data_IF_825500160767
#
_entry.id   IF_825500160767
#
_cell.length_a   1.000
_cell.length_b   1.000
_cell.length_c   1.000
_cell.angle_alpha   90.00
_cell.angle_beta   90.00
_cell.angle_gamma   90.00
#
_symmetry.space_group_name_H-M   'P 1'
#
loop_
_entity.id
_entity.type
_entity.pdbx_description
1 polymer ?
#
# COMPACT_ATOMS: atom_id res chain seq x y z
N UNK A 1 27.50 -10.10 2.19
CA UNK A 1 25.89 -11.42 2.75
C UNK A 1 26.77 -12.03 3.72
N UNK A 2 28.17 -13.20 2.92
CA UNK A 2 29.00 -13.71 3.83
C UNK A 2 29.88 -12.94 5.02
N UNK A 3 30.26 -11.89 5.17
CA UNK A 3 30.77 -10.87 5.63
C UNK A 3 31.93 -11.12 5.31
N UNK A 4 32.15 -9.57 5.31
CA UNK A 4 33.39 -9.28 4.30
C UNK A 4 34.03 -7.76 4.90
N UNK A 5 35.07 -7.00 4.89
CA UNK A 5 35.83 -5.77 5.18
C UNK A 5 35.35 -4.71 3.50
N UNK A 6 34.86 -4.24 3.23
CA UNK A 6 34.06 -3.77 2.09
C UNK A 6 34.27 -2.19 2.36
N UNK A 7 35.05 -2.03 1.21
CA UNK A 7 35.60 -0.53 1.21
C UNK A 7 34.63 0.31 0.57
N UNK A 8 34.67 1.18 0.93
CA UNK A 8 33.38 2.29 0.59
C UNK A 8 34.20 3.60 0.11
N UNK A 9 33.57 4.39 -0.34
CA UNK A 9 34.40 5.92 -0.72
C UNK A 9 33.16 6.97 0.31
N UNK A 10 34.00 7.69 0.68
CA UNK A 10 33.12 8.95 1.55
C UNK A 10 32.33 9.35 1.31
N UNK A 11 32.41 10.37 -0.21
CA UNK A 11 31.87 11.52 -0.39
C UNK A 11 30.61 10.77 -1.79
N UNK A 12 30.13 9.51 -1.81
CA UNK A 12 29.73 8.89 -2.68
C UNK A 12 30.41 8.59 -4.30
N UNK A 13 30.11 8.11 -5.10
CA UNK A 13 30.35 8.38 -6.51
C UNK A 13 31.21 6.69 -6.63
N UNK A 14 31.90 6.71 -7.76
CA UNK A 14 32.66 5.45 -8.37
C UNK A 14 33.63 5.33 -7.34
N UNK A 15 34.23 3.83 -6.84
CA UNK A 15 35.72 3.80 -6.30
C UNK A 15 36.76 4.16 -7.50
N UNK A 16 37.33 5.52 -7.12
CA UNK A 16 38.67 5.00 -7.73
C UNK A 16 40.07 4.99 -6.72
N UNK A 17 41.19 4.40 -7.28
CA UNK A 17 42.15 4.05 -6.87
C UNK A 17 43.23 4.73 -6.02
N UNK A 18 42.77 6.12 -5.93
CA UNK A 18 43.20 7.35 -5.31
C UNK A 18 42.71 7.90 -4.26
N UNK A 19 41.56 7.10 -3.89
CA UNK A 19 40.40 7.63 -3.00
C UNK A 19 40.52 7.09 -1.89
N UNK A 20 40.74 7.75 -0.67
CA UNK A 20 40.61 7.20 0.83
C UNK A 20 39.34 6.53 0.96
N UNK A 21 39.59 5.24 1.57
CA UNK A 21 38.05 4.47 1.69
C UNK A 21 38.06 3.90 3.02
N UNK A 22 36.64 3.85 3.36
CA UNK A 22 36.22 3.76 4.85
C UNK A 22 35.77 2.10 4.56
N UNK A 23 36.65 1.72 5.53
CA UNK A 23 36.53 -0.45 5.42
C UNK A 23 35.34 -0.18 6.79
N UNK A 24 34.14 -0.85 5.90
CA UNK A 24 33.07 -1.46 6.68
C UNK A 24 32.83 -3.24 6.73
N UNK A 25 32.87 -3.28 8.20
CA UNK A 25 32.88 -5.07 8.49
C UNK A 25 31.27 -5.81 7.95
N UNK A 26 30.61 -6.33 6.73
CA UNK A 26 29.51 -6.59 7.00
C UNK A 26 29.17 -8.15 7.74
N UNK A 27 30.09 -8.40 8.77
CA UNK A 27 29.56 -9.74 9.51
C UNK A 27 28.55 -9.87 10.30
N UNK A 28 28.17 -8.53 10.84
CA UNK A 28 26.68 -8.21 11.63
C UNK A 28 25.83 -7.62 10.79
N UNK A 29 25.84 -7.43 9.87
CA UNK A 29 24.95 -6.43 8.85
C UNK A 29 23.44 -7.75 8.36
N UNK A 30 22.68 -6.94 9.40
CA UNK A 30 21.17 -7.76 8.72
C UNK A 30 20.80 -7.72 7.13
N UNK A 31 20.87 -8.44 6.31
CA UNK A 31 20.27 -8.21 4.67
C UNK A 31 19.17 -9.10 4.95
N UNK A 32 17.87 -7.35 4.78
CA UNK A 32 16.78 -8.19 3.98
C UNK A 32 16.77 -8.11 2.50
N UNK A 33 16.29 -9.24 1.73
CA UNK A 33 16.14 -9.18 0.66
C UNK A 33 14.67 -9.30 0.39
N UNK A 34 13.94 -8.13 -0.65
CA UNK A 34 12.20 -8.94 -0.84
C UNK A 34 12.24 -8.13 -2.27
N UNK A 35 11.46 -8.43 -2.82
CA UNK A 35 11.22 -8.18 -4.23
C UNK A 35 9.31 -9.29 -4.79
N UNK A 36 9.26 -8.56 -6.03
CA UNK A 36 8.19 -9.61 -6.47
C UNK A 36 8.38 -10.34 -7.43
N UNK A 37 8.20 -12.10 -7.00
CA UNK A 37 8.30 -12.96 -8.26
C UNK A 37 7.30 -13.48 -8.90
N UNK A 38 7.30 -12.69 -9.81
CA UNK A 38 5.51 -13.28 -10.73
C UNK A 38 6.08 -14.35 -11.66
N UNK A 39 5.07 -15.30 -11.75
CA UNK A 39 5.27 -16.51 -12.46
C UNK A 39 5.97 -17.98 -10.99
N UNK A 40 6.86 -17.39 -9.86
CA UNK A 40 7.07 -18.46 -9.13
C UNK A 40 5.64 -19.13 -8.35
N UNK A 41 4.91 -18.63 -8.51
CA UNK A 41 3.33 -19.42 -8.24
C UNK A 41 3.01 -20.36 -9.05
N UNK A 42 3.48 -20.48 -10.34
CA UNK A 42 3.10 -21.53 -11.82
C UNK A 42 4.31 -22.64 -11.19
N UNK A 43 5.62 -22.33 -11.07
CA UNK A 43 6.19 -23.23 -10.94
C UNK A 43 6.40 -24.14 -9.07
N UNK A 44 5.91 -23.33 -8.15
CA UNK A 44 5.48 -24.33 -6.95
C UNK A 44 4.32 -24.75 -7.42
N UNK A 45 3.15 -24.22 -7.77
CA UNK A 45 2.08 -25.61 -8.02
C UNK A 45 2.30 -26.24 -8.75
N UNK A 46 3.07 -26.56 -10.12
CA UNK A 46 3.55 -27.56 -10.38
C UNK A 46 4.58 -28.55 -9.80
N UNK A 47 5.10 -28.03 -9.28
CA UNK A 47 5.85 -29.17 -8.30
C UNK A 47 4.94 -29.48 -7.22
N UNK A 48 3.81 -28.94 -6.88
CA UNK A 48 2.74 -30.02 -5.72
C UNK A 48 2.01 -30.45 -6.20
N UNK A 49 2.04 -30.46 -7.59
CA UNK A 49 1.42 -31.99 -8.67
C UNK A 49 -0.15 -31.62 -8.86
N UNK A 50 -0.62 -30.58 -8.76
CA UNK A 50 -1.83 -30.41 -8.68
C UNK A 50 -2.67 -30.31 -10.16
N UNK A 51 -1.72 -30.93 -11.06
CA UNK A 51 -2.50 -31.14 -12.36
C UNK A 51 -2.11 -32.68 -12.42
N UNK A 52 -3.01 -33.27 -11.56
CA UNK A 52 -3.07 -34.51 -12.09
C UNK A 52 -4.26 -34.90 -13.66
N UNK A 53 -3.60 -35.48 -14.65
CA UNK A 53 -4.18 -35.86 -15.63
C UNK A 53 -3.89 -37.32 -15.39
N UNK A 54 -5.27 -38.25 -15.01
CA UNK A 54 -5.80 -39.62 -14.77
C UNK A 54 -7.26 -39.08 -14.42
N UNK A 55 -8.23 -40.72 -14.25
CA UNK A 55 -9.03 -41.01 -14.23
C UNK A 55 -9.43 -40.64 -12.84
N UNK A 56 -8.74 -40.73 -12.01
CA UNK A 56 -9.07 -40.41 -10.46
C UNK A 56 -8.26 -39.36 -9.68
N UNK A 57 -8.13 -37.99 -10.33
CA UNK A 57 -7.12 -36.95 -9.73
C UNK A 57 -8.40 -35.95 -9.52
N UNK A 58 -8.23 -35.39 -8.58
CA UNK A 58 -8.52 -34.47 -8.19
C UNK A 58 -8.60 -33.01 -8.82
N UNK A 59 -9.84 -32.66 -10.05
CA UNK A 59 -9.62 -31.35 -10.04
C UNK A 59 -10.23 -30.24 -9.43
N UNK A 60 -9.37 -29.72 -9.29
CA UNK A 60 -9.24 -28.62 -7.98
C UNK A 60 -9.61 -27.24 -9.26
N UNK A 61 -10.76 -26.41 -8.83
CA UNK A 61 -11.07 -25.65 -9.29
C UNK A 61 -9.89 -24.22 -9.49
N UNK A 62 -9.81 -23.34 -10.78
CA UNK A 62 -8.65 -22.37 -11.07
C UNK A 62 -9.42 -21.64 -10.05
N UNK A 63 -10.38 -20.91 -9.07
CA UNK A 63 -10.81 -20.75 -7.82
C UNK A 63 -10.09 -20.77 -6.39
N UNK A 64 -9.84 -22.18 -6.38
CA UNK A 64 -9.18 -23.03 -5.07
C UNK A 64 -7.92 -22.65 -5.33
N UNK A 65 -7.48 -22.82 -6.51
CA UNK A 65 -5.79 -22.63 -6.75
C UNK A 65 -5.35 -21.39 -6.39
N UNK A 66 -5.89 -20.01 -6.49
CA UNK A 66 -5.58 -18.83 -6.55
C UNK A 66 -5.89 -17.96 -5.02
N UNK A 67 -7.23 -18.93 -4.38
CA UNK A 67 -7.44 -18.33 -2.68
C UNK A 67 -6.21 -19.16 -1.98
N UNK A 68 -5.19 -20.14 -2.48
CA UNK A 68 -3.97 -20.49 -1.78
C UNK A 68 -2.82 -19.82 -1.76
N UNK A 69 -2.37 -19.50 -0.37
CA UNK A 69 -1.07 -18.76 -0.56
C UNK A 69 0.04 -19.69 -0.88
N UNK A 70 0.31 -19.99 -2.49
CA UNK A 70 1.20 -20.97 -2.96
C UNK A 70 2.88 -20.39 -2.28
N UNK A 71 3.01 -19.33 -2.06
CA UNK A 71 4.25 -18.44 -1.82
C UNK A 71 4.31 -18.70 -0.56
N UNK A 72 3.03 -19.52 0.45
CA UNK A 72 3.76 -20.10 1.73
C UNK A 72 4.59 -21.09 1.67
N UNK A 73 4.70 -22.15 0.52
CA UNK A 73 4.85 -23.77 0.72
C UNK A 73 6.08 -23.48 -0.41
N UNK A 74 6.61 -22.08 -0.76
CA UNK A 74 8.44 -21.74 -1.78
C UNK A 74 9.33 -22.58 -0.76
N UNK A 75 9.96 -23.89 -1.69
CA UNK A 75 11.14 -23.72 -1.28
C UNK A 75 12.48 -23.50 -2.39
N UNK A 76 13.37 -23.87 -1.83
CA UNK A 76 14.58 -23.37 -2.63
C UNK A 76 15.11 -23.64 -4.13
N UNK A 77 14.01 -24.97 -4.17
CA UNK A 77 14.42 -25.59 -5.68
C UNK A 77 13.66 -24.96 -6.35
N UNK A 78 12.36 -24.18 -6.02
CA UNK A 78 11.51 -23.38 -7.11
C UNK A 78 12.19 -22.10 -7.66
N UNK A 79 12.61 -21.51 -6.57
CA UNK A 79 13.41 -20.27 -6.83
C UNK A 79 15.16 -20.58 -7.53
N UNK A 80 15.78 -21.74 -7.81
CA UNK A 80 16.32 -21.97 -8.98
C UNK A 80 15.87 -22.26 -9.94
N UNK A 81 14.69 -22.89 -9.96
CA UNK A 81 13.70 -23.15 -11.47
C UNK A 81 13.75 -21.57 -11.76
N UNK A 82 12.87 -20.80 -10.82
CA UNK A 82 12.68 -19.50 -11.31
C UNK A 82 14.19 -18.21 -11.95
N UNK A 83 15.05 -18.80 -11.47
CA UNK A 83 16.75 -18.70 -12.10
C UNK A 83 17.48 -17.95 -11.04
N UNK A 84 17.65 -17.88 -9.70
CA UNK A 84 18.63 -18.05 -8.84
C UNK A 84 19.31 -18.70 -8.70
N UNK A 85 20.71 -18.36 -8.47
CA UNK A 85 21.57 -19.53 -8.23
C UNK A 85 21.78 -19.93 -6.72
N UNK A 86 22.20 -21.29 -6.75
CA UNK A 86 22.07 -21.84 -5.71
C UNK A 86 22.80 -21.20 -4.43
N UNK A 87 24.00 -20.64 -4.96
CA UNK A 87 24.92 -19.93 -3.59
C UNK A 87 24.46 -18.93 -3.15
N UNK A 88 23.63 -17.78 -3.88
CA UNK A 88 22.98 -16.93 -3.68
C UNK A 88 21.65 -17.19 -2.64
N UNK A 89 20.68 -18.34 -2.55
CA UNK A 89 20.11 -18.96 -1.76
C UNK A 89 20.32 -19.46 -0.79
N UNK A 90 21.37 -20.11 -0.62
CA UNK A 90 22.32 -20.28 0.70
C UNK A 90 22.68 -20.00 1.87
N UNK A 91 22.42 -18.44 0.92
CA UNK A 91 22.94 -17.65 2.19
C UNK A 91 21.84 -16.52 2.79
N UNK A 92 20.19 -16.77 2.13
CA UNK A 92 19.04 -16.56 2.37
C UNK A 92 18.11 -17.68 3.08
N UNK A 93 18.58 -18.14 4.80
CA UNK A 93 18.40 -19.12 5.09
C UNK A 93 16.55 -19.09 5.15
N UNK A 94 16.24 -17.66 5.94
CA UNK A 94 15.04 -17.50 6.11
C UNK A 94 14.34 -16.64 4.94
N UNK A 95 12.93 -17.53 4.66
CA UNK A 95 12.48 -16.86 3.65
C UNK A 95 10.74 -16.78 4.08
N UNK A 96 10.30 -15.66 4.14
CA UNK A 96 8.63 -15.05 4.44
C UNK A 96 8.09 -14.70 3.08
N UNK A 97 7.21 -15.20 2.56
CA UNK A 97 5.95 -14.74 2.13
C UNK A 97 4.82 -13.52 2.80
N UNK A 98 4.29 -12.65 1.64
CA UNK A 98 3.28 -11.72 2.24
C UNK A 98 2.38 -12.28 1.34
N UNK A 99 0.98 -12.26 2.55
CA UNK A 99 -0.03 -12.18 1.74
C UNK A 99 -0.78 -11.43 0.53
N UNK A 100 -1.81 -11.63 -0.32
CA UNK A 100 -2.57 -10.73 -1.08
C UNK A 100 -2.95 -9.43 -0.14
N UNK A 101 -3.23 -8.12 0.12
CA UNK A 101 -4.25 -7.80 0.40
C UNK A 101 -5.74 -8.00 0.21
N UNK A 102 -6.45 -8.39 0.84
CA UNK A 102 -7.75 -8.14 0.58
C UNK A 102 -8.59 -6.76 1.31
N UNK A 103 -9.49 -6.57 0.89
CA UNK A 103 -10.72 -5.21 1.27
C UNK A 103 -10.25 -4.80 2.33
N UNK A 104 -10.53 -5.76 3.76
CA UNK A 104 -10.13 -5.19 4.71
C UNK A 104 -8.68 -5.09 5.55
N UNK A 105 -8.08 -5.22 4.67
CA UNK A 105 -6.60 -4.83 4.73
C UNK A 105 -6.20 -3.62 3.84
N UNK A 106 -6.80 -3.20 2.58
CA UNK A 106 -6.54 -2.07 2.61
C UNK A 106 -7.31 -0.75 3.28
N UNK A 107 -8.57 -0.99 3.95
CA UNK A 107 -9.38 -0.33 4.71
C UNK A 107 -8.34 0.11 5.73
N UNK A 108 -8.28 -1.15 6.38
CA UNK A 108 -7.28 -1.04 7.41
C UNK A 108 -6.18 0.09 7.04
N UNK A 109 -5.49 -0.07 5.64
CA UNK A 109 -4.22 0.80 5.52
C UNK A 109 -4.23 2.33 5.31
N UNK A 110 -5.86 2.45 4.68
CA UNK A 110 -6.37 3.69 4.53
C UNK A 110 -6.41 4.68 6.30
N UNK A 111 -6.69 3.96 6.85
CA UNK A 111 -7.31 4.95 8.50
C UNK A 111 -6.42 4.29 9.38
N UNK A 112 -5.90 3.15 9.63
CA UNK A 112 -4.98 3.15 11.35
C UNK A 112 -3.67 3.37 11.18
N UNK A 113 -2.83 3.17 10.33
CA UNK A 113 -1.43 3.45 10.54
C UNK A 113 -1.09 4.80 10.85
N UNK A 114 0.13 4.84 11.43
CA UNK A 114 0.00 6.48 12.18
C UNK A 114 0.42 7.58 10.76
N UNK A 115 0.85 7.36 9.82
CA UNK A 115 1.16 8.04 8.26
C UNK A 115 -0.28 7.06 7.42
N UNK A 116 -1.16 6.93 8.36
CA UNK A 116 -2.70 6.54 6.66
C UNK A 116 -2.70 7.57 6.23
N UNK A 117 -3.49 7.01 4.78
CA UNK A 117 -3.98 8.51 3.76
C UNK A 117 -4.99 9.42 5.06
N UNK A 118 -5.82 8.82 5.21
CA UNK A 118 -7.03 9.64 5.87
C UNK A 118 -6.20 10.44 6.54
N UNK A 119 -5.31 10.11 7.52
CA UNK A 119 -5.08 11.30 8.58
C UNK A 119 -4.00 12.19 8.08
N UNK A 120 -3.46 11.95 6.79
CA UNK A 120 -2.81 12.74 5.91
C UNK A 120 -3.78 13.67 5.44
N UNK A 121 -4.95 12.99 4.55
CA UNK A 121 -5.90 13.92 4.32
C UNK A 121 -6.91 15.29 5.00
N UNK A 122 -6.87 14.79 6.55
CA UNK A 122 -7.72 15.43 7.40
C UNK A 122 -6.81 16.34 7.83
N UNK A 123 -5.52 16.21 7.96
CA UNK A 123 -4.36 17.36 8.32
C UNK A 123 -4.06 18.37 7.65
N UNK A 124 -3.99 17.96 6.37
CA UNK A 124 -4.20 19.02 5.19
C UNK A 124 -5.32 19.58 5.51
N UNK A 125 -6.47 18.96 5.04
CA UNK A 125 -7.69 19.87 5.33
C UNK A 125 -7.98 21.13 6.43
N UNK A 126 -7.19 20.56 7.91
CA UNK A 126 -7.19 21.30 9.04
C UNK A 126 -6.39 22.39 9.17
N UNK A 127 -5.33 22.16 8.02
CA UNK A 127 -4.71 23.40 7.85
C UNK A 127 -5.52 24.70 6.98
N UNK A 128 -6.27 24.67 6.25
CA UNK A 128 -7.26 25.62 5.93
C UNK A 128 -8.09 26.03 7.09
N UNK A 129 -9.17 24.98 8.18
CA UNK A 129 -9.23 24.75 8.87
C UNK A 129 -10.66 24.74 9.01
N UNK A 130 -10.67 23.65 7.76
CA UNK A 130 -11.68 22.61 7.32
C UNK A 130 -11.93 21.19 8.00
N UNK A 131 -12.66 20.14 8.38
CA UNK A 131 -12.84 19.20 8.88
C UNK A 131 -13.29 18.22 7.82
N UNK A 132 -12.38 17.22 7.59
CA UNK A 132 -12.82 16.04 6.76
C UNK A 132 -13.00 15.12 7.46
N UNK A 133 -14.16 14.24 7.10
CA UNK A 133 -14.41 13.15 6.97
C UNK A 133 -14.81 12.19 6.28
N UNK A 134 -14.75 10.78 6.09
CA UNK A 134 -15.18 9.65 5.07
C UNK A 134 -15.75 8.96 6.10
N UNK A 135 -16.99 8.80 5.73
CA UNK A 135 -17.85 6.79 5.64
C UNK A 135 -17.29 6.28 5.87
N UNK A 136 -17.34 5.14 6.73
CA UNK A 136 -17.24 3.53 6.25
C UNK A 136 -17.34 3.39 4.91
N UNK A 137 -18.05 3.18 4.42
CA UNK A 137 -18.53 2.68 3.62
C UNK A 137 -17.92 3.34 2.22
N UNK A 138 -17.08 4.83 2.45
CA UNK A 138 -16.51 5.21 1.27
C UNK A 138 -15.17 4.73 1.16
N UNK A 139 -14.59 4.60 2.46
CA UNK A 139 -13.37 3.72 2.83
C UNK A 139 -13.21 2.14 1.85
N UNK A 140 -14.02 1.30 2.17
CA UNK A 140 -14.85 0.24 1.53
C UNK A 140 -14.73 -0.04 -0.36
N UNK A 141 -15.39 1.36 -0.57
CA UNK A 141 -15.76 1.76 -1.97
C UNK A 141 -14.70 1.82 -2.38
N UNK A 142 -13.63 2.75 -1.86
CA UNK A 142 -11.77 3.10 -2.55
C UNK A 142 -11.19 1.59 -2.13
N UNK A 143 -11.69 0.86 -1.64
CA UNK A 143 -10.62 -0.37 -1.62
C UNK A 143 -11.35 -1.90 -2.41
N UNK A 144 -12.21 -1.89 -2.44
CA UNK A 144 -12.87 -2.07 -3.93
C UNK A 144 -12.25 -1.73 -5.24
N UNK A 145 -12.49 -0.43 -4.70
CA UNK A 145 -11.36 0.14 -6.68
C UNK A 145 -10.42 -0.44 -6.80
N UNK A 146 -9.70 -0.03 -5.68
CA UNK A 146 -8.15 -0.86 -5.70
C UNK A 146 -7.67 -1.68 -6.10
N UNK A 147 -8.85 -2.75 -5.47
CA UNK A 147 -8.76 -3.95 -6.08
C UNK A 147 -9.02 -4.36 -7.56
N UNK A 148 -10.16 -3.84 -7.76
CA UNK A 148 -10.28 -3.77 -9.19
C UNK A 148 -9.63 -3.20 -10.52
N UNK A 149 -8.78 -1.99 -10.14
CA UNK A 149 -7.63 -1.67 -10.63
C UNK A 149 -6.22 -2.54 -10.73
N UNK A 150 -6.38 -3.52 -9.82
CA UNK A 150 -5.14 -4.57 -9.98
C UNK A 150 -3.80 -3.82 -9.31
N UNK A 151 -4.03 -2.63 -8.76
CA UNK A 151 -3.13 -1.54 -7.98
C UNK A 151 -2.91 -2.03 -6.63
N UNK A 152 -3.48 -2.30 -5.84
CA UNK A 152 -3.65 -2.53 -4.59
C UNK A 152 -3.12 -1.68 -3.50
N UNK A 153 -2.44 -1.31 -2.29
CA UNK A 153 -2.53 -0.46 -1.41
C UNK A 153 -1.68 0.53 -2.22
N UNK A 154 -1.16 0.73 -3.63
CA UNK A 154 -0.52 1.91 -4.29
C UNK A 154 -1.75 2.92 -5.09
N UNK A 155 -2.83 2.05 -5.19
CA UNK A 155 -3.68 2.70 -5.47
C UNK A 155 -4.57 3.38 -5.19
N UNK A 156 -4.15 3.25 -4.00
CA UNK A 156 -5.27 4.14 -2.76
C UNK A 156 -5.19 5.50 -2.91
N UNK A 157 -3.89 6.05 -3.26
CA UNK A 157 -4.00 7.23 -2.95
C UNK A 157 -4.16 8.28 -4.37
N UNK A 158 -4.26 7.28 -5.37
CA UNK A 158 -4.45 7.95 -6.58
C UNK A 158 -6.25 7.89 -6.60
N UNK A 159 -6.78 7.20 -6.17
CA UNK A 159 -8.12 6.78 -5.67
C UNK A 159 -8.80 8.27 -4.96
N UNK A 160 -7.81 8.34 -3.67
CA UNK A 160 -8.42 9.19 -2.99
C UNK A 160 -8.35 11.10 -4.25
N UNK A 161 -6.75 11.22 -4.15
CA UNK A 161 -6.50 12.35 -5.30
C UNK A 161 -7.82 12.42 -6.04
N UNK A 162 -7.92 11.49 -6.66
CA UNK A 162 -9.34 11.66 -7.97
C UNK A 162 -10.72 12.08 -7.42
N UNK A 163 -10.91 11.22 -6.26
CA UNK A 163 -12.15 12.07 -5.33
C UNK A 163 -11.86 13.36 -4.71
N UNK A 164 -11.13 13.68 -4.23
CA UNK A 164 -10.89 14.72 -3.13
C UNK A 164 -9.96 16.14 -4.10
N UNK A 165 -9.68 16.10 -5.16
CA UNK A 165 -8.92 17.24 -6.27
C UNK A 165 -10.12 18.49 -6.33
N UNK A 166 -11.61 18.08 -6.53
CA UNK A 166 -12.19 19.13 -6.72
C UNK A 166 -12.17 20.22 -5.41
N UNK A 167 -12.15 19.30 -4.29
CA UNK A 167 -12.78 20.45 -3.41
C UNK A 167 -11.38 21.02 -2.80
N UNK A 168 -10.39 20.51 -2.88
CA UNK A 168 -9.28 20.98 -2.66
C UNK A 168 -8.78 22.11 -3.30
N UNK A 169 -9.39 21.72 -4.79
CA UNK A 169 -9.18 23.44 -5.57
C UNK A 169 -10.09 24.25 -4.58
N UNK A 170 -10.97 24.28 -4.50
CA UNK A 170 -12.23 25.05 -3.63
C UNK A 170 -11.95 25.51 -2.14
N UNK A 171 -11.85 24.90 -1.59
CA UNK A 171 -11.83 25.29 -0.36
C UNK A 171 -10.79 26.20 0.30
N UNK A 172 -9.40 26.76 0.02
CA UNK A 172 -8.83 27.44 0.08
C UNK A 172 -9.15 28.68 -0.41
N UNK A 173 -10.20 29.05 -1.39
CA UNK A 173 -11.09 30.01 -1.70
C UNK A 173 -12.37 30.46 -1.06
N UNK A 174 -12.44 30.00 -0.19
CA UNK A 174 -14.16 29.53 0.74
C UNK A 174 -13.64 29.46 2.23
N UNK A 175 -14.39 30.56 3.30
CA UNK A 175 -14.39 30.87 4.13
C UNK A 175 -15.57 30.32 5.13
N UNK A 176 -16.90 29.63 4.33
CA UNK A 176 -17.95 29.49 4.79
C UNK A 176 -18.07 27.97 5.12
N UNK A 177 -17.14 27.15 4.80
CA UNK A 177 -17.02 25.83 4.78
C UNK A 177 -16.23 25.01 6.19
N UNK A 178 -17.27 24.46 6.97
CA UNK A 178 -17.07 23.77 8.20
C UNK A 178 -16.74 22.29 8.01
N UNK A 179 -16.97 21.86 6.87
CA UNK A 179 -16.66 20.21 7.04
C UNK A 179 -16.94 19.71 5.58
N UNK A 180 -16.50 18.71 5.27
CA UNK A 180 -16.52 17.81 4.16
C UNK A 180 -16.66 16.79 3.92
N UNK A 181 -17.38 16.15 3.77
CA UNK A 181 -17.87 14.58 4.02
C UNK A 181 -18.08 13.98 2.79
N UNK A 182 -16.95 12.52 2.70
CA UNK A 182 -16.87 11.61 1.57
C UNK A 182 -17.84 10.42 1.92
N UNK A 183 -18.43 10.24 0.96
CA UNK A 183 -19.36 9.17 1.19
C UNK A 183 -19.11 8.20 -0.02
N UNK A 184 -19.88 6.51 0.10
CA UNK A 184 -19.70 6.03 -1.19
C UNK A 184 -19.90 6.45 -2.85
N UNK A 185 -21.15 7.35 -2.14
CA UNK A 185 -21.39 7.71 -4.22
C UNK A 185 -20.43 8.61 -4.39
N UNK A 186 -20.16 9.11 -3.74
CA UNK A 186 -18.62 10.20 -3.74
C UNK A 186 -17.46 9.39 -4.72
N UNK A 187 -17.18 8.58 -4.08
CA UNK A 187 -15.94 7.51 -4.98
C UNK A 187 -16.61 6.58 -6.00
N UNK A 188 -17.74 6.06 -6.31
CA UNK A 188 -18.20 5.26 -6.97
C UNK A 188 -19.33 6.29 -8.39
N UNK A 189 -20.09 7.03 -7.86
CA UNK A 189 -20.09 8.07 -9.14
C UNK A 189 -19.61 9.11 -9.54
N UNK A 190 -18.55 9.52 -8.88
CA UNK A 190 -17.47 10.56 -8.98
C UNK A 190 -18.30 12.10 -8.94
N UNK A 191 -19.22 12.09 -7.72
CA UNK A 191 -20.11 13.14 -7.25
C UNK A 191 -19.19 13.65 -6.65
N UNK A 192 -19.47 15.05 -5.98
CA UNK A 192 -18.77 16.48 -5.48
C UNK A 192 -19.14 15.84 -3.32
N UNK A 193 -17.90 15.40 -3.24
CA UNK A 193 -18.35 15.28 -1.62
C UNK A 193 -19.04 16.25 -1.44
N UNK A 194 -20.31 15.83 0.07
CA UNK A 194 -20.60 16.92 0.70
C UNK A 194 -20.23 18.02 1.64
N UNK A 195 -20.42 18.86 1.24
CA UNK A 195 -19.87 20.64 1.64
C UNK A 195 -20.68 20.78 2.98
N UNK A 196 -20.46 21.02 4.30
CA UNK A 196 -21.53 21.55 5.17
C UNK A 196 -20.85 23.02 5.66
N UNK A 197 -21.46 24.13 5.77
CA UNK A 197 -21.17 25.46 5.86
C UNK A 197 -21.10 25.83 7.38
N UNK A 198 -20.08 26.41 7.92
CA UNK A 198 -19.93 26.86 9.33
C UNK A 198 -21.57 27.59 9.56
N UNK A 199 -22.18 26.95 10.97
CA UNK A 199 -23.10 27.13 11.33
C UNK A 199 -23.19 29.32 11.92
N UNK A 200 -23.71 30.07 11.03
CA UNK A 200 -23.98 31.29 11.51
C UNK A 200 -23.96 31.81 12.62
N UNK A 201 -23.17 32.37 13.82
CA UNK A 201 -23.23 32.44 15.17
C UNK A 201 -24.34 33.78 15.10
N UNK A 202 -25.69 32.97 16.01
CA UNK A 202 -26.89 33.59 15.82
C UNK A 202 -26.14 35.62 16.67
N UNK A 203 -25.84 35.78 16.34
CA UNK A 203 -25.84 36.88 16.45
C UNK A 203 -27.23 37.47 17.75
N UNK A 204 -26.77 37.96 19.23
CA UNK A 204 -27.55 38.33 19.86
C UNK A 204 -28.10 39.54 19.23
N UNK A 205 -29.15 39.45 19.23
CA UNK A 205 -30.14 40.91 18.93
C UNK A 205 -30.21 41.82 20.43
N UNK A 206 -28.99 42.39 20.36
CA UNK A 206 -29.11 43.57 20.74
C UNK A 206 -29.82 44.30 21.09
N UNK A 207 -30.89 44.22 21.94
CA UNK A 207 -32.40 44.58 22.13
C UNK A 207 -31.94 46.29 22.41
N UNK A 208 -32.17 47.04 21.34
CA UNK A 208 -32.28 49.01 21.84
C UNK A 208 -33.51 48.95 22.72
N UNK A 209 -33.37 49.17 23.88
CA UNK A 209 -33.77 49.15 25.03
C UNK A 209 -34.07 51.21 25.08
N UNK A 210 -34.67 51.72 24.53
CA UNK A 210 -35.17 53.11 24.74
C UNK A 210 -33.95 54.14 25.65
#
# INVERSE_FOLDING_TARGET
LEGTQASVPPQGGRKHPHQEFIQIDTTNVLFIVAGAFAGLEKIVADRIGKRGLGFGAEVKSKAEIDTQDHFAEVMPEDLIKFGLIPEFIGRLPVVASVTNLDKESLVQILSQPKNALVKQYTRLFEMDGVELEFADDALEAIADQAIHRGTGARGLRAIMEEVLLPVMYDIPSRDDVAKVVVTKATVLDNVLPTIVPRKASRAERRDKTA
#
